data_IF_780567998952
#
_entry.id   IF_780567998952
#
_cell.length_a   1.000
_cell.length_b   1.000
_cell.length_c   1.000
_cell.angle_alpha   90.00
_cell.angle_beta   90.00
_cell.angle_gamma   90.00
#
_symmetry.space_group_name_H-M   'P 1'
#
loop_
_entity.id
_entity.type
_entity.pdbx_description
1 polymer ?
#
# COMPACT_ATOMS: atom_id res chain seq x y z
N UNK A 1 9.47 49.51 -66.14
CA UNK A 1 10.05 49.40 -64.94
C UNK A 1 11.93 49.86 -64.28
N UNK A 2 11.30 50.66 -63.29
CA UNK A 2 11.84 51.56 -62.56
C UNK A 2 13.05 51.11 -61.27
N UNK A 3 14.03 51.15 -61.81
CA UNK A 3 15.30 50.30 -60.42
C UNK A 3 15.08 50.44 -59.11
N UNK A 4 15.21 49.39 -58.25
CA UNK A 4 15.17 49.16 -57.17
C UNK A 4 16.47 48.18 -56.79
N UNK A 5 17.34 48.94 -56.30
CA UNK A 5 18.80 48.71 -55.87
C UNK A 5 19.73 49.68 -55.61
N UNK A 6 18.81 50.48 -54.25
CA UNK A 6 19.52 51.12 -53.50
C UNK A 6 19.90 50.25 -51.72
N UNK A 7 21.00 50.18 -51.13
CA UNK A 7 21.81 50.44 -49.93
C UNK A 7 21.95 49.49 -49.03
N UNK A 8 21.95 47.81 -49.62
CA UNK A 8 22.45 46.90 -49.34
C UNK A 8 23.64 46.57 -48.83
N UNK A 9 24.52 47.24 -50.02
CA UNK A 9 26.14 46.54 -49.68
C UNK A 9 26.90 47.58 -48.80
N UNK A 10 26.53 48.48 -48.38
CA UNK A 10 27.42 49.37 -47.52
C UNK A 10 27.31 48.93 -46.08
N UNK A 11 25.88 48.54 -45.55
CA UNK A 11 25.91 47.79 -44.18
C UNK A 11 26.52 46.26 -43.95
N UNK A 12 27.01 45.97 -45.28
CA UNK A 12 27.73 44.83 -44.84
C UNK A 12 29.57 44.54 -44.58
N UNK A 13 29.58 45.36 -46.10
CA UNK A 13 31.28 45.81 -45.58
C UNK A 13 31.40 46.75 -44.54
N UNK A 14 30.50 47.34 -43.78
CA UNK A 14 30.88 47.84 -42.13
C UNK A 14 30.74 47.01 -41.42
N UNK A 15 29.46 45.81 -41.39
CA UNK A 15 29.98 44.93 -40.65
C UNK A 15 31.35 43.89 -40.23
N UNK A 16 31.51 43.32 -42.07
CA UNK A 16 33.00 42.74 -41.46
C UNK A 16 34.14 43.33 -40.98
N UNK A 17 33.96 44.70 -41.86
CA UNK A 17 35.37 45.54 -41.04
C UNK A 17 35.51 45.78 -39.68
N UNK A 18 34.01 46.15 -38.96
CA UNK A 18 33.71 46.10 -37.70
C UNK A 18 34.36 44.66 -36.91
N UNK A 19 34.13 43.62 -37.60
CA UNK A 19 34.33 42.10 -37.22
C UNK A 19 36.06 42.06 -37.50
N UNK A 20 36.12 42.14 -37.98
CA UNK A 20 38.17 42.40 -38.24
C UNK A 20 38.76 43.09 -36.96
N UNK A 21 37.97 44.20 -36.84
CA UNK A 21 38.61 45.08 -35.83
C UNK A 21 38.33 43.93 -34.21
N UNK A 22 36.94 43.96 -34.01
CA UNK A 22 36.80 43.03 -32.96
C UNK A 22 37.58 41.93 -32.33
N UNK A 23 37.57 41.39 -33.57
CA UNK A 23 38.26 40.01 -33.16
C UNK A 23 40.01 40.06 -33.13
N UNK A 24 40.11 41.27 -33.45
CA UNK A 24 41.73 41.67 -33.59
C UNK A 24 41.77 42.21 -31.84
N UNK A 25 40.96 42.74 -31.37
CA UNK A 25 41.18 43.46 -30.19
C UNK A 25 40.71 42.52 -29.26
N UNK A 26 40.33 41.11 -29.63
CA UNK A 26 40.03 40.30 -29.17
C UNK A 26 40.55 39.30 -29.13
N UNK A 27 41.87 39.27 -29.74
CA UNK A 27 43.24 38.27 -29.98
C UNK A 27 44.25 39.42 -29.61
N UNK A 28 44.10 40.18 -29.23
CA UNK A 28 45.35 41.06 -28.13
C UNK A 28 45.20 41.16 -26.87
N UNK A 29 43.79 40.11 -26.33
CA UNK A 29 43.35 39.94 -24.63
C UNK A 29 42.47 40.72 -24.10
N UNK A 30 41.79 41.52 -25.19
CA UNK A 30 40.77 42.44 -24.23
C UNK A 30 39.50 41.70 -23.94
N UNK A 31 39.21 42.00 -22.76
CA UNK A 31 37.68 41.49 -22.62
C UNK A 31 36.49 42.08 -22.96
N UNK A 32 35.31 40.81 -23.39
CA UNK A 32 33.95 41.64 -24.06
C UNK A 32 33.92 43.05 -23.63
N UNK A 33 33.77 43.56 -22.27
CA UNK A 33 33.93 44.85 -22.05
C UNK A 33 34.38 45.73 -22.24
N UNK A 34 36.00 45.61 -22.20
CA UNK A 34 36.97 46.51 -23.29
C UNK A 34 36.25 46.64 -24.63
N UNK A 35 36.44 46.19 -24.78
CA UNK A 35 36.31 45.64 -26.75
C UNK A 35 34.45 46.96 -26.97
N UNK A 36 34.01 46.26 -25.69
CA UNK A 36 32.76 47.05 -26.53
C UNK A 36 32.97 48.62 -25.87
N UNK A 37 33.49 49.20 -25.27
CA UNK A 37 33.92 50.33 -24.87
C UNK A 37 34.73 51.08 -25.41
N UNK A 38 35.95 50.60 -26.49
CA UNK A 38 36.66 50.94 -27.32
C UNK A 38 36.17 51.31 -28.28
N UNK A 39 34.99 50.13 -29.23
CA UNK A 39 34.45 50.52 -30.51
C UNK A 39 32.75 51.19 -30.30
N UNK A 40 32.61 51.40 -29.25
CA UNK A 40 31.58 52.20 -28.50
C UNK A 40 30.23 51.68 -28.93
N UNK A 41 29.80 50.29 -28.90
CA UNK A 41 28.89 49.38 -29.67
C UNK A 41 28.50 48.72 -28.22
N UNK A 42 26.85 49.54 -27.78
CA UNK A 42 26.38 49.71 -26.93
C UNK A 42 25.51 48.41 -27.13
N UNK A 43 25.36 47.91 -28.18
CA UNK A 43 24.55 46.70 -28.79
C UNK A 43 24.96 44.73 -28.45
N UNK A 44 24.58 44.38 -27.40
CA UNK A 44 25.26 43.08 -27.22
C UNK A 44 25.12 42.51 -27.97
N UNK A 45 23.64 42.34 -28.63
CA UNK A 45 23.47 41.43 -30.19
C UNK A 45 24.59 41.26 -30.76
N UNK A 46 24.81 42.48 -31.45
CA UNK A 46 25.78 43.11 -32.34
C UNK A 46 27.05 42.59 -32.21
N UNK A 47 27.75 43.00 -30.61
CA UNK A 47 28.77 42.78 -30.16
C UNK A 47 28.90 41.24 -30.05
N UNK A 48 27.74 40.43 -29.65
CA UNK A 48 28.12 38.58 -30.04
C UNK A 48 28.15 38.25 -31.26
N UNK A 49 27.48 38.88 -32.21
CA UNK A 49 27.68 38.43 -33.31
C UNK A 49 28.91 38.75 -33.85
N UNK A 50 29.70 39.82 -33.18
CA UNK A 50 31.18 40.08 -33.67
C UNK A 50 32.48 39.75 -33.42
N UNK A 51 31.95 39.13 -32.19
CA UNK A 51 32.82 38.08 -31.25
C UNK A 51 32.75 36.27 -31.72
N UNK A 52 31.75 35.80 -32.20
CA UNK A 52 30.94 34.85 -32.13
C UNK A 52 32.58 33.94 -33.44
N UNK A 53 33.00 32.68 -32.14
CA UNK A 53 34.12 32.00 -32.62
C UNK A 53 35.48 32.15 -31.87
N UNK A 54 35.43 33.27 -31.34
CA UNK A 54 36.88 33.80 -30.13
C UNK A 54 36.63 33.43 -29.10
N UNK A 55 37.45 32.83 -28.57
CA UNK A 55 37.01 32.70 -27.24
C UNK A 55 37.81 33.43 -26.49
N UNK A 56 36.95 33.34 -24.70
CA UNK A 56 37.50 35.28 -24.24
C UNK A 56 39.34 34.64 -23.73
N UNK A 57 39.69 35.64 -23.21
CA UNK A 57 41.21 35.77 -22.51
C UNK A 57 40.96 34.59 -21.57
N UNK A 58 42.08 34.24 -21.36
CA UNK A 58 42.27 32.93 -20.24
C UNK A 58 42.11 33.79 -18.84
N UNK A 59 42.64 34.88 -18.70
CA UNK A 59 42.78 35.68 -17.24
C UNK A 59 41.19 36.12 -17.18
N UNK A 60 39.95 36.13 -17.86
CA UNK A 60 38.63 36.18 -17.96
C UNK A 60 37.98 35.40 -17.22
N UNK A 61 38.87 33.69 -17.29
CA UNK A 61 37.78 32.77 -16.70
C UNK A 61 37.84 32.89 -15.34
N UNK A 62 36.66 33.06 -14.85
CA UNK A 62 36.67 32.36 -13.28
C UNK A 62 36.59 30.88 -13.04
N UNK A 63 37.21 30.53 -12.33
CA UNK A 63 37.31 29.05 -11.81
C UNK A 63 35.84 29.24 -10.93
N UNK A 64 34.89 28.17 -11.00
CA UNK A 64 34.12 27.87 -10.29
C UNK A 64 34.78 27.50 -8.78
N UNK A 65 33.80 27.57 -8.29
CA UNK A 65 34.24 27.68 -6.93
C UNK A 65 34.06 25.94 -6.32
N UNK A 66 33.72 24.95 -6.83
CA UNK A 66 33.51 23.53 -7.07
C UNK A 66 34.31 22.84 -8.20
N UNK A 67 35.17 22.85 -8.61
CA UNK A 67 36.06 22.29 -9.47
C UNK A 67 37.06 21.31 -9.51
N UNK A 68 37.87 22.05 -8.52
CA UNK A 68 38.24 21.06 -7.75
C UNK A 68 37.72 19.75 -7.20
N UNK A 69 36.83 20.12 -6.65
CA UNK A 69 35.73 18.65 -5.73
C UNK A 69 34.90 17.69 -6.79
N UNK A 70 34.95 18.44 -8.20
CA UNK A 70 34.65 17.94 -9.22
C UNK A 70 35.71 16.76 -9.69
N UNK A 71 37.04 17.59 -10.14
CA UNK A 71 37.82 16.52 -10.31
C UNK A 71 38.53 15.69 -9.29
N UNK A 72 38.38 15.59 -8.01
CA UNK A 72 38.09 14.63 -6.99
C UNK A 72 36.93 13.68 -6.93
N UNK A 73 35.99 14.18 -7.20
CA UNK A 73 34.96 13.27 -7.52
C UNK A 73 34.87 12.26 -8.58
N UNK A 74 35.71 12.68 -9.62
CA UNK A 74 35.68 11.62 -10.93
C UNK A 74 36.97 10.79 -10.52
N UNK A 75 37.60 11.43 -9.90
CA UNK A 75 39.31 10.39 -9.51
C UNK A 75 38.68 8.94 -8.28
N UNK A 76 38.14 9.41 -7.42
CA UNK A 76 37.08 8.41 -6.72
C UNK A 76 36.50 7.66 -7.66
N UNK A 77 35.41 8.15 -8.19
CA UNK A 77 34.85 7.33 -8.92
C UNK A 77 35.70 6.50 -10.10
N UNK A 78 36.08 6.42 -10.42
CA UNK A 78 37.34 5.66 -11.68
C UNK A 78 38.24 4.42 -10.55
N UNK A 79 38.08 5.04 -8.89
CA UNK A 79 38.26 4.01 -7.99
C UNK A 79 37.44 3.18 -7.57
N UNK A 80 36.70 3.21 -8.21
CA UNK A 80 35.48 2.28 -8.02
C UNK A 80 34.55 2.55 -6.64
N UNK A 81 34.44 3.75 -6.20
CA UNK A 81 33.66 4.23 -5.13
C UNK A 81 32.18 4.50 -5.43
N UNK A 82 31.16 4.27 -4.58
CA UNK A 82 29.58 4.57 -5.21
C UNK A 82 29.43 5.86 -4.84
N UNK A 83 27.93 6.36 -5.02
CA UNK A 83 27.91 7.88 -5.01
C UNK A 83 27.61 8.11 -3.54
N UNK A 84 27.25 7.17 -2.98
CA UNK A 84 26.89 7.52 -1.36
C UNK A 84 28.67 7.67 -0.57
N UNK A 85 29.67 6.80 -0.92
CA UNK A 85 30.64 7.38 -0.51
C UNK A 85 31.52 8.61 -1.04
N UNK A 86 30.39 8.93 -2.26
CA UNK A 86 31.55 10.41 -2.34
C UNK A 86 31.06 11.63 -2.22
N UNK A 87 29.82 11.24 -1.84
CA UNK A 87 28.72 12.25 -0.83
C UNK A 87 29.65 12.35 0.62
N UNK A 88 29.73 11.94 1.26
CA UNK A 88 30.04 11.10 2.17
C UNK A 88 31.42 12.22 2.31
N UNK A 89 32.57 11.43 1.20
CA UNK A 89 33.75 11.85 1.34
C UNK A 89 34.21 13.49 1.37
N UNK A 90 33.60 14.05 0.33
CA UNK A 90 33.62 15.36 -0.04
C UNK A 90 32.50 16.02 -0.02
N UNK A 91 31.67 15.70 1.43
CA UNK A 91 30.39 16.52 1.84
C UNK A 91 29.87 17.28 0.71
N UNK A 92 29.47 16.66 -0.09
CA UNK A 92 28.63 17.55 -1.34
C UNK A 92 27.19 16.47 -1.66
N UNK A 93 26.41 17.28 -2.28
CA UNK A 93 25.05 17.12 -2.38
C UNK A 93 25.35 15.62 -3.16
N UNK A 94 24.13 14.60 -3.22
CA UNK A 94 24.26 13.83 -4.09
C UNK A 94 24.23 13.98 -5.33
N UNK A 95 23.10 15.22 -5.85
CA UNK A 95 22.60 15.84 -6.90
C UNK A 95 23.89 16.52 -7.63
N UNK A 96 25.13 16.91 -6.65
CA UNK A 96 26.26 17.49 -7.30
C UNK A 96 27.53 16.77 -7.84
N UNK A 97 27.61 15.44 -6.87
CA UNK A 97 28.03 14.75 -7.05
C UNK A 97 27.83 13.43 -8.75
N UNK A 98 26.32 13.44 -8.61
CA UNK A 98 25.76 12.54 -9.99
C UNK A 98 25.38 13.14 -10.93
N UNK A 99 25.88 15.01 -11.15
CA UNK A 99 26.12 15.30 -12.13
C UNK A 99 27.64 15.20 -13.05
N UNK A 100 28.69 15.23 -11.75
CA UNK A 100 29.91 15.08 -12.22
C UNK A 100 30.60 13.47 -12.60
N UNK A 101 29.86 12.69 -12.49
CA UNK A 101 30.70 11.46 -12.54
C UNK A 101 29.48 10.69 -13.20
N UNK A 102 27.91 10.56 -13.52
CA UNK A 102 26.80 9.95 -14.29
C UNK A 102 27.83 9.14 -15.26
N UNK A 103 28.11 10.30 -16.22
CA UNK A 103 29.23 9.49 -17.39
C UNK A 103 30.26 8.70 -16.98
N UNK A 104 30.99 8.00 -16.12
CA UNK A 104 32.03 7.76 -15.85
C UNK A 104 31.48 5.58 -15.38
N UNK A 105 31.93 5.07 -15.58
CA UNK A 105 31.77 3.69 -15.30
C UNK A 105 30.83 3.36 -13.47
N UNK A 106 30.12 2.22 -13.83
CA UNK A 106 29.52 1.97 -12.75
C UNK A 106 30.42 0.55 -12.10
N UNK A 107 31.06 1.60 -10.61
CA UNK A 107 31.89 0.13 -9.96
C UNK A 107 31.17 -1.23 -9.51
N UNK A 108 31.95 -2.28 -9.81
CA UNK A 108 31.54 -3.58 -9.43
C UNK A 108 30.81 -3.72 -8.27
N UNK A 109 29.78 -4.50 -8.40
CA UNK A 109 29.30 -5.09 -7.54
C UNK A 109 30.36 -6.24 -6.49
N UNK A 110 30.15 -5.79 -5.40
CA UNK A 110 30.93 -6.89 -4.45
C UNK A 110 30.06 -7.96 -4.34
N UNK A 111 28.88 -8.58 -5.03
CA UNK A 111 28.26 -9.01 -4.43
C UNK A 111 27.34 -9.06 -5.83
N UNK A 112 26.57 -10.42 -5.75
CA UNK A 112 25.95 -10.92 -7.58
C UNK A 112 24.29 -11.03 -6.91
N UNK A 113 23.99 -10.31 -7.68
CA UNK A 113 22.22 -9.61 -7.38
C UNK A 113 21.70 -11.38 -6.69
N UNK A 114 21.73 -12.34 -6.79
CA UNK A 114 21.75 -13.84 -6.31
C UNK A 114 22.16 -13.82 -4.89
N UNK A 115 23.38 -13.56 -4.26
CA UNK A 115 23.87 -13.64 -3.19
C UNK A 115 23.11 -13.06 -2.50
N UNK A 116 22.88 -11.27 -2.52
CA UNK A 116 22.14 -10.55 -1.79
C UNK A 116 20.72 -10.92 -1.70
N UNK A 117 20.15 -11.63 -2.55
CA UNK A 117 18.61 -11.81 -2.71
C UNK A 117 18.38 -13.27 -2.30
N UNK A 118 19.88 -13.90 -1.62
CA UNK A 118 20.06 -15.36 -0.52
C UNK A 118 19.80 -14.45 0.62
N UNK A 119 20.97 -13.60 0.92
CA UNK A 119 21.08 -13.11 2.03
C UNK A 119 19.42 -12.03 2.89
N UNK A 120 18.82 -11.56 2.23
CA UNK A 120 17.58 -10.66 2.39
C UNK A 120 16.19 -11.67 2.61
N UNK A 121 16.30 -12.95 1.80
CA UNK A 121 15.54 -14.26 2.06
C UNK A 121 15.65 -14.35 3.83
N UNK A 122 17.13 -14.84 3.64
CA UNK A 122 17.23 -15.46 4.88
C UNK A 122 16.75 -14.53 6.39
N UNK A 123 17.15 -13.41 6.27
CA UNK A 123 16.54 -12.11 7.07
C UNK A 123 15.55 -12.15 7.22
N UNK A 124 14.54 -12.17 6.27
CA UNK A 124 13.22 -11.95 6.37
C UNK A 124 12.19 -13.22 6.53
N UNK A 125 12.90 -14.66 6.39
CA UNK A 125 12.35 -15.54 7.36
C UNK A 125 12.65 -15.63 8.62
N UNK A 126 13.87 -15.48 9.67
CA UNK A 126 13.83 -15.30 10.29
C UNK A 126 13.04 -14.03 11.27
N UNK A 127 12.72 -12.84 10.61
CA UNK A 127 11.58 -12.03 11.07
C UNK A 127 10.56 -12.67 10.63
N UNK A 128 10.05 -13.55 9.53
CA UNK A 128 8.59 -13.71 9.35
C UNK A 128 8.63 -14.88 11.27
N UNK A 129 9.21 -15.84 11.03
CA UNK A 129 9.42 -16.38 12.29
C UNK A 129 9.13 -15.58 13.92
N UNK A 130 9.73 -15.12 14.08
CA UNK A 130 9.69 -14.19 15.12
C UNK A 130 8.39 -13.31 15.48
N UNK A 131 8.10 -12.70 13.69
CA UNK A 131 6.78 -11.93 14.28
C UNK A 131 5.36 -13.31 14.47
N UNK A 132 5.40 -14.29 13.70
CA UNK A 132 4.54 -15.37 13.91
C UNK A 132 4.24 -16.09 15.34
N UNK A 133 5.69 -15.88 15.87
CA UNK A 133 5.56 -16.52 17.37
C UNK A 133 5.09 -15.33 18.07
N UNK A 134 5.38 -13.98 17.66
CA UNK A 134 4.66 -13.11 18.34
C UNK A 134 3.33 -12.81 18.22
N UNK A 135 2.68 -13.07 17.01
CA UNK A 135 1.13 -13.31 16.63
C UNK A 135 0.51 -14.70 17.36
N UNK A 136 1.60 -15.70 17.81
CA UNK A 136 0.62 -16.86 18.36
C UNK A 136 0.90 -16.29 19.68
N UNK A 137 1.92 -16.22 20.48
CA UNK A 137 2.05 -15.66 21.81
C UNK A 137 0.64 -14.32 22.12
N UNK A 138 0.41 -13.46 21.45
CA UNK A 138 -0.65 -12.96 21.55
C UNK A 138 -1.79 -13.15 21.13
N UNK A 139 -2.32 -14.36 21.00
CA UNK A 139 -2.96 -14.99 20.61
C UNK A 139 -3.51 -15.59 21.96
N UNK A 140 -2.49 -16.70 22.40
CA UNK A 140 -2.86 -17.34 23.66
C UNK A 140 -2.72 -16.88 24.69
N UNK A 141 -2.25 -15.61 24.60
CA UNK A 141 -2.51 -14.61 26.40
C UNK A 141 -4.02 -13.80 25.93
N UNK A 142 -4.29 -13.41 24.80
CA UNK A 142 -5.43 -13.18 25.04
C UNK A 142 -7.28 -14.44 25.18
N UNK A 143 -6.52 -15.57 24.56
CA UNK A 143 -7.50 -17.18 24.83
C UNK A 143 -7.06 -16.92 26.45
N UNK A 144 -6.30 -16.50 27.40
CA UNK A 144 -5.88 -16.89 28.65
C UNK A 144 -7.10 -16.07 29.48
N UNK A 145 -6.65 -14.63 28.71
CA UNK A 145 -7.75 -13.98 29.42
C UNK A 145 -8.88 -14.02 29.81
N UNK A 146 -9.72 -14.71 29.03
CA UNK A 146 -10.74 -14.84 28.90
C UNK A 146 -11.43 -15.97 29.57
N UNK A 147 -10.44 -17.73 29.93
CA UNK A 147 -11.19 -18.07 30.91
C UNK A 147 -12.48 -18.64 30.30
N UNK A 148 -13.05 -19.76 31.68
CA UNK A 148 -13.98 -19.71 31.27
C UNK A 148 -14.94 -19.04 31.88
N UNK A 149 -15.97 -19.03 31.37
CA UNK A 149 -17.10 -18.18 31.44
C UNK A 149 -18.36 -18.25 32.05
N UNK A 150 -18.78 -17.70 32.76
CA UNK A 150 -19.54 -17.83 33.66
C UNK A 150 -20.77 -17.66 32.78
N UNK A 151 -22.19 -18.13 33.77
CA UNK A 151 -23.61 -18.20 32.99
C UNK A 151 -23.91 -16.58 32.64
N UNK A 152 -23.77 -15.75 33.22
CA UNK A 152 -23.89 -14.20 32.86
C UNK A 152 -23.16 -13.98 31.77
N UNK A 153 -21.65 -13.93 31.69
CA UNK A 153 -20.93 -13.62 30.62
C UNK A 153 -21.40 -14.46 28.98
N UNK A 154 -21.39 -15.71 29.35
CA UNK A 154 -22.26 -16.32 27.91
C UNK A 154 -23.50 -15.62 27.63
N UNK A 155 -24.18 -15.47 28.45
CA UNK A 155 -25.51 -15.38 28.11
C UNK A 155 -25.27 -13.62 27.77
N UNK A 156 -24.71 -12.64 27.88
CA UNK A 156 -24.37 -11.55 27.40
C UNK A 156 -23.75 -11.56 26.11
N UNK A 157 -22.54 -12.59 25.54
CA UNK A 157 -22.14 -13.01 24.61
C UNK A 157 -23.43 -13.42 23.41
N UNK A 158 -23.79 -14.60 24.06
CA UNK A 158 -25.22 -14.92 22.97
C UNK A 158 -25.99 -14.03 22.52
N UNK A 159 -26.25 -13.27 23.52
CA UNK A 159 -27.08 -12.22 23.39
C UNK A 159 -26.50 -11.04 22.22
N UNK A 160 -25.09 -10.77 22.15
CA UNK A 160 -24.36 -10.04 21.44
C UNK A 160 -24.16 -10.54 20.05
N UNK A 161 -23.93 -12.33 19.95
CA UNK A 161 -23.81 -12.18 18.87
C UNK A 161 -25.20 -12.92 18.04
N UNK A 162 -26.15 -12.87 18.55
CA UNK A 162 -27.40 -12.81 18.42
C UNK A 162 -27.97 -11.52 17.09
N UNK A 163 -27.38 -10.54 18.37
CA UNK A 163 -28.02 -9.37 17.61
C UNK A 163 -27.45 -8.95 16.20
N UNK A 164 -25.61 -9.74 16.59
CA UNK A 164 -24.58 -9.10 15.49
C UNK A 164 -24.93 -10.12 13.75
N UNK A 165 -25.66 -11.03 14.12
CA UNK A 165 -25.61 -12.27 12.95
C UNK A 165 -27.25 -13.34 13.13
N UNK A 166 -27.45 -12.71 14.16
CA UNK A 166 -29.22 -13.24 14.03
C UNK A 166 -30.44 -12.19 13.37
N UNK A 167 -31.26 -13.10 12.79
CA UNK A 167 -32.29 -12.44 12.10
C UNK A 167 -32.99 -11.42 12.53
N UNK A 168 -33.15 -9.99 12.49
CA UNK A 168 -34.22 -9.41 13.19
C UNK A 168 -35.30 -9.33 12.74
N UNK A 169 -36.44 -9.11 13.35
CA UNK A 169 -37.80 -8.74 13.02
C UNK A 169 -38.00 -7.50 12.62
N UNK A 170 -38.58 -7.97 11.54
CA UNK A 170 -39.40 -6.25 10.55
C UNK A 170 -40.93 -5.92 11.30
N UNK A 171 -41.12 -4.62 11.78
CA UNK A 171 -42.32 -3.83 11.71
C UNK A 171 -43.33 -4.30 11.31
N UNK A 172 -42.94 -4.63 9.62
CA UNK A 172 -44.49 -4.89 8.71
C UNK A 172 -44.33 -6.15 8.33
N UNK A 173 -43.39 -7.17 8.86
CA UNK A 173 -43.51 -8.29 8.61
C UNK A 173 -43.46 -9.21 9.78
N UNK A 174 -43.70 -9.27 10.84
CA UNK A 174 -43.68 -9.66 12.55
C UNK A 174 -43.86 -11.07 12.32
N UNK A 175 -42.88 -11.58 12.47
CA UNK A 175 -42.62 -13.11 12.67
C UNK A 175 -41.83 -13.72 14.21
N UNK A 176 -40.87 -12.86 14.84
CA UNK A 176 -40.22 -12.64 15.87
C UNK A 176 -39.62 -14.57 16.00
N UNK A 177 -39.01 -14.85 15.10
CA UNK A 177 -38.32 -16.17 14.65
C UNK A 177 -36.80 -16.03 14.71
N UNK A 178 -36.11 -17.04 15.83
CA UNK A 178 -34.67 -17.24 15.89
C UNK A 178 -34.25 -17.62 15.22
N UNK A 179 -33.45 -16.84 13.83
CA UNK A 179 -33.06 -17.35 12.93
C UNK A 179 -31.73 -17.14 13.02
N UNK A 180 -30.36 -18.06 13.08
CA UNK A 180 -29.26 -17.90 13.49
C UNK A 180 -28.06 -18.36 12.31
N UNK A 181 -27.14 -17.68 11.55
CA UNK A 181 -26.68 -18.08 10.50
C UNK A 181 -25.11 -17.96 10.73
N UNK A 182 -24.01 -18.71 10.64
CA UNK A 182 -22.77 -18.75 10.83
C UNK A 182 -22.14 -19.74 10.34
N UNK A 183 -20.94 -19.57 9.55
CA UNK A 183 -19.61 -20.53 9.21
C UNK A 183 -18.76 -20.71 9.55
N UNK A 184 -18.30 -19.87 11.08
CA UNK A 184 -17.84 -20.68 11.64
C UNK A 184 -18.16 -20.87 13.01
N UNK A 185 -17.10 -22.88 13.10
CA UNK A 185 -17.99 -23.72 13.58
C UNK A 185 -17.65 -22.71 15.30
N UNK A 186 -16.90 -22.65 15.66
CA UNK A 186 -16.69 -22.18 17.22
C UNK A 186 -17.58 -21.01 17.61
N UNK A 187 -18.64 -20.10 16.58
CA UNK A 187 -19.54 -19.26 16.78
C UNK A 187 -20.48 -19.93 16.84
N UNK A 188 -20.73 -21.12 16.04
CA UNK A 188 -21.93 -21.95 16.15
C UNK A 188 -22.02 -22.59 17.16
N UNK A 189 -21.00 -23.09 18.31
CA UNK A 189 -20.67 -24.16 19.18
C UNK A 189 -21.24 -23.32 20.34
N UNK A 190 -20.54 -22.01 20.34
CA UNK A 190 -21.06 -20.99 21.31
C UNK A 190 -22.72 -20.31 21.46
N UNK A 191 -23.30 -20.32 20.48
CA UNK A 191 -24.60 -19.99 19.88
C UNK A 191 -25.48 -21.30 20.65
N UNK A 192 -25.18 -22.46 20.31
CA UNK A 192 -25.61 -23.85 20.99
C UNK A 192 -25.31 -23.70 22.38
N UNK A 193 -24.59 -23.81 22.96
CA UNK A 193 -23.98 -23.43 24.32
C UNK A 193 -24.52 -22.39 24.93
N UNK A 194 -25.05 -21.17 24.58
CA UNK A 194 -25.98 -19.97 24.47
C UNK A 194 -27.64 -20.19 24.68
N UNK A 195 -27.87 -21.38 23.90
CA UNK A 195 -29.17 -21.74 23.51
C UNK A 195 -29.62 -22.93 24.72
N UNK A 196 -28.31 -23.95 25.41
CA UNK A 196 -28.44 -24.29 26.57
C UNK A 196 -28.71 -23.54 27.57
N UNK A 197 -27.83 -22.95 27.74
CA UNK A 197 -28.09 -21.79 29.28
C UNK A 197 -29.55 -21.13 28.97
N UNK A 198 -30.30 -20.70 28.01
CA UNK A 198 -31.82 -20.28 27.74
C UNK A 198 -32.45 -21.42 27.91
N UNK A 199 -32.42 -22.33 28.07
CA UNK A 199 -33.02 -23.80 28.13
C UNK A 199 -33.60 -24.25 27.35
N UNK A 200 -33.04 -23.98 25.88
CA UNK A 200 -34.28 -24.44 24.38
C UNK A 200 -33.72 -25.95 24.32
N UNK A 201 -35.03 -26.66 24.23
CA UNK A 201 -35.21 -27.85 24.46
C UNK A 201 -34.32 -28.18 22.27
N UNK A 202 -33.04 -28.72 22.33
CA UNK A 202 -32.68 -29.18 20.99
C UNK A 202 -33.68 -30.09 20.09
N UNK A 203 -34.41 -30.70 20.61
CA UNK A 203 -35.64 -30.77 19.88
C UNK A 203 -35.98 -29.74 18.97
N UNK A 204 -36.31 -28.70 19.28
CA UNK A 204 -37.36 -27.46 18.50
C UNK A 204 -36.34 -27.07 17.56
N UNK A 205 -34.67 -27.06 17.53
CA UNK A 205 -33.20 -27.04 17.09
C UNK A 205 -34.01 -27.70 15.20
N UNK A 206 -33.85 -26.49 14.36
CA UNK A 206 -33.86 -27.33 13.10
C UNK A 206 -32.83 -26.34 11.93
N UNK A 207 -31.70 -27.40 11.30
CA UNK A 207 -30.61 -27.04 10.44
C UNK A 207 -30.86 -26.61 9.14
N UNK A 208 -29.97 -25.84 8.55
CA UNK A 208 -29.68 -26.50 6.95
C UNK A 208 -28.21 -25.64 6.73
N UNK A 209 -27.69 -26.70 5.78
CA UNK A 209 -26.47 -25.92 4.93
C UNK A 209 -27.06 -25.28 3.98
N UNK A 210 -26.74 -23.85 4.25
CA UNK A 210 -26.28 -23.43 3.18
C UNK A 210 -25.18 -22.94 2.15
N UNK A 211 -24.80 -23.34 1.01
CA UNK A 211 -23.32 -23.87 0.25
C UNK A 211 -23.17 -23.66 -1.17
N UNK A 212 -22.44 -23.18 -1.46
CA UNK A 212 -22.08 -23.14 -3.30
C UNK A 212 -22.45 -24.67 -3.95
N UNK A 213 -23.21 -24.43 -5.16
CA UNK A 213 -23.64 -25.44 -5.91
C UNK A 213 -22.18 -26.71 -6.30
N UNK A 214 -20.75 -26.03 -6.08
CA UNK A 214 -19.75 -26.58 -6.44
C UNK A 214 -19.25 -27.18 -5.45
N UNK A 215 -19.31 -27.02 -4.21
CA UNK A 215 -18.46 -28.06 -3.18
C UNK A 215 -19.60 -28.66 -3.07
N UNK A 216 -18.74 -29.43 -2.02
CA UNK A 216 -19.02 -30.74 -1.69
C UNK A 216 -20.12 -30.58 -0.45
N UNK A 217 -21.12 -30.85 -0.81
CA UNK A 217 -22.75 -30.72 0.08
C UNK A 217 -22.53 -31.89 0.51
N UNK A 218 -22.95 -32.78 0.55
CA UNK A 218 -22.51 -34.47 1.81
C UNK A 218 -21.42 -34.13 2.51
N UNK A 219 -20.29 -33.73 2.38
CA UNK A 219 -19.03 -33.51 3.38
C UNK A 219 -19.60 -32.38 4.30
N UNK A 220 -20.38 -31.46 3.88
CA UNK A 220 -20.64 -30.07 4.66
C UNK A 220 -21.23 -30.65 5.61
N UNK A 221 -22.56 -31.10 5.32
CA UNK A 221 -23.74 -31.67 6.07
C UNK A 221 -23.69 -32.72 6.75
N UNK A 222 -22.48 -33.94 6.52
CA UNK A 222 -21.89 -34.59 7.29
C UNK A 222 -20.91 -33.78 8.82
N UNK A 223 -20.25 -32.71 8.17
CA UNK A 223 -19.30 -31.64 9.24
C UNK A 223 -20.24 -31.38 10.22
N UNK A 224 -21.44 -30.78 9.48
CA UNK A 224 -22.27 -29.82 10.41
C UNK A 224 -22.88 -30.96 11.35
N UNK A 225 -23.36 -32.03 10.50
CA UNK A 225 -24.32 -33.23 11.68
C UNK A 225 -23.51 -33.65 12.82
N UNK A 226 -21.99 -33.86 12.59
CA UNK A 226 -21.18 -34.16 13.42
C UNK A 226 -20.61 -33.03 14.65
N UNK A 227 -20.67 -32.18 14.25
CA UNK A 227 -20.47 -30.85 15.45
C UNK A 227 -21.48 -30.18 15.99
N UNK A 228 -22.99 -30.80 15.14
CA UNK A 228 -24.09 -30.33 16.13
C UNK A 228 -24.88 -31.17 16.99
N UNK A 229 -24.05 -32.53 16.88
CA UNK A 229 -24.87 -33.84 17.16
C UNK A 229 -26.38 -33.98 16.72
N UNK A 230 -26.60 -33.63 15.66
CA UNK A 230 -27.61 -33.76 15.46
C UNK A 230 -28.19 -34.21 14.57
N UNK A 231 -29.46 -34.95 14.78
CA UNK A 231 -30.11 -36.48 14.00
C UNK A 231 -29.78 -35.70 12.28
N UNK A 232 -30.12 -36.93 11.14
CA UNK A 232 -30.64 -36.55 10.23
C UNK A 232 -32.59 -35.60 10.05
N UNK A 233 -33.33 -36.23 10.90
CA UNK A 233 -34.62 -35.50 10.59
C UNK A 233 -34.94 -34.16 11.50
N UNK A 234 -33.12 -33.34 11.94
CA UNK A 234 -33.34 -31.96 12.33
C UNK A 234 -32.64 -31.36 11.04
N UNK A 235 -32.30 -31.92 10.10
CA UNK A 235 -31.81 -30.97 8.89
C UNK A 235 -32.83 -30.82 7.63
N UNK A 236 -33.31 -29.66 7.02
CA UNK A 236 -34.00 -29.14 6.84
C UNK A 236 -32.86 -29.64 4.97
N UNK A 237 -33.60 -28.94 4.25
CA UNK A 237 -32.98 -29.45 2.53
C UNK A 237 -31.85 -28.40 2.65
N UNK A 238 -30.95 -28.07 2.19
CA UNK A 238 -29.76 -27.65 2.04
C UNK A 238 -30.07 -26.81 0.69
N UNK A 239 -29.36 -25.33 1.10
CA UNK A 239 -29.81 -24.04 0.07
C UNK A 239 -28.51 -24.35 -0.76
N UNK A 240 -28.83 -24.23 -2.30
CA UNK A 240 -27.55 -24.41 -2.97
C UNK A 240 -27.73 -22.65 -3.56
N UNK A 241 -26.62 -21.90 -3.27
CA UNK A 241 -26.34 -20.87 -4.05
C UNK A 241 -25.67 -20.76 -5.06
N UNK A 242 -26.23 -20.37 -6.16
CA UNK A 242 -25.88 -20.05 -7.87
C UNK A 242 -25.50 -18.92 -8.25
N UNK A 243 -24.15 -18.88 -7.99
CA UNK A 243 -23.73 -17.45 -8.64
C UNK A 243 -21.92 -17.69 -8.54
N UNK A 244 -21.48 -17.82 -10.01
CA UNK A 244 -20.25 -18.03 -9.92
C UNK A 244 -19.15 -16.44 -9.55
N UNK A 245 -18.44 -17.11 -8.34
CA UNK A 245 -18.00 -15.39 -7.36
C UNK A 245 -17.14 -14.79 -8.78
N UNK A 246 -17.55 -13.72 -9.35
CA UNK A 246 -16.45 -12.69 -9.92
C UNK A 246 -14.95 -12.23 -9.35
N UNK A 247 -14.99 -12.70 -8.03
CA UNK A 247 -13.78 -12.66 -6.70
C UNK A 247 -13.27 -14.23 -7.07
N UNK A 248 -11.88 -13.93 -7.09
CA UNK A 248 -11.23 -15.09 -7.30
C UNK A 248 -11.03 -15.49 -5.58
N UNK A 249 -11.90 -16.56 -5.05
CA UNK A 249 -12.58 -16.75 -4.03
C UNK A 249 -11.63 -17.45 -3.47
N UNK A 250 -10.39 -17.03 -1.99
CA UNK A 250 -9.41 -17.74 -1.78
C UNK A 250 -9.68 -19.06 -0.81
N UNK A 251 -11.19 -18.59 -0.41
CA UNK A 251 -11.90 -19.75 0.80
C UNK A 251 -12.48 -21.13 -0.53
N UNK A 252 -12.25 -21.54 -1.43
CA UNK A 252 -12.65 -22.64 -2.25
C UNK A 252 -11.62 -23.85 -1.90
N UNK A 253 -11.10 -24.15 -0.90
CA UNK A 253 -10.16 -25.46 -0.48
C UNK A 253 -11.52 -26.26 -0.36
N UNK A 254 -10.57 -27.49 -0.13
CA UNK A 254 -11.45 -28.85 0.34
C UNK A 254 -12.24 -28.88 1.61
N UNK A 255 -12.09 -27.98 2.67
CA UNK A 255 -12.08 -27.40 4.06
C UNK A 255 -13.40 -26.58 3.71
N UNK A 256 -13.98 -26.05 2.73
CA UNK A 256 -15.11 -25.11 2.81
C UNK A 256 -16.12 -25.79 2.99
N UNK A 257 -17.11 -25.52 4.35
CA UNK A 257 -18.30 -26.41 4.64
C UNK A 257 -19.38 -25.33 4.30
N UNK A 258 -19.49 -24.26 3.73
CA UNK A 258 -20.57 -23.43 3.61
C UNK A 258 -20.89 -22.79 4.96
N UNK A 259 -22.26 -22.34 5.25
CA UNK A 259 -22.85 -21.67 6.63
C UNK A 259 -23.69 -22.62 7.25
N UNK A 260 -23.84 -22.83 8.30
CA UNK A 260 -25.13 -23.55 9.01
C UNK A 260 -25.89 -22.26 9.17
N UNK A 261 -27.34 -22.87 9.45
CA UNK A 261 -28.22 -21.89 9.42
C UNK A 261 -29.41 -22.52 10.93
N UNK A 262 -29.23 -22.27 12.19
CA UNK A 262 -30.31 -22.79 13.53
C UNK A 262 -30.93 -22.15 12.83
N UNK A 263 -31.98 -22.60 13.00
CA UNK A 263 -33.84 -21.96 13.52
C UNK A 263 -33.97 -22.98 14.52
N UNK A 264 -34.65 -21.82 15.72
CA UNK A 264 -35.78 -22.22 16.60
C UNK A 264 -37.03 -22.52 16.52
N UNK A 265 -38.12 -23.43 16.43
CA UNK A 265 -38.71 -23.44 16.58
C UNK A 265 -39.63 -22.98 17.94
N UNK A 266 -40.57 -22.55 17.51
CA UNK A 266 -41.89 -21.82 18.39
C UNK A 266 -41.22 -21.03 19.45
N UNK A 267 -39.95 -20.08 18.72
CA UNK A 267 -39.34 -19.07 19.58
C UNK A 267 -39.56 -17.48 19.89
N UNK A 268 -40.75 -17.71 19.58
CA UNK A 268 -41.43 -16.05 19.61
C UNK A 268 -40.82 -15.43 21.31
N UNK A 269 -41.07 -16.55 22.22
CA UNK A 269 -40.73 -15.61 23.37
C UNK A 269 -39.16 -15.37 23.92
N UNK A 270 -38.40 -16.19 23.13
CA UNK A 270 -36.96 -16.21 23.39
C UNK A 270 -36.70 -15.25 22.26
N UNK A 271 -37.51 -14.80 20.90
CA UNK A 271 -36.95 -13.71 20.60
C UNK A 271 -36.99 -12.51 21.18
N UNK A 272 -38.07 -11.83 21.92
CA UNK A 272 -38.91 -11.28 22.15
C UNK A 272 -37.20 -10.36 23.57
N UNK A 273 -37.31 -12.13 24.29
CA UNK A 273 -36.09 -11.76 25.57
C UNK A 273 -34.72 -11.57 24.56
N UNK A 274 -34.29 -12.27 23.73
CA UNK A 274 -33.06 -11.18 23.09
C UNK A 274 -33.02 -10.23 22.98
N UNK A 275 -34.25 -9.33 22.13
CA UNK A 275 -34.29 -8.05 22.12
C UNK A 275 -34.44 -6.74 22.93
N UNK A 276 -35.01 -7.72 24.58
CA UNK A 276 -35.57 -7.04 25.69
C UNK A 276 -33.79 -6.86 26.12
N UNK A 277 -33.44 -8.03 26.33
CA UNK A 277 -31.93 -8.15 26.49
C UNK A 277 -30.85 -7.41 26.17
N UNK A 278 -30.65 -7.30 24.78
CA UNK A 278 -30.07 -6.29 24.14
C UNK A 278 -30.28 -4.74 24.63
N UNK A 279 -31.39 -4.69 24.40
CA UNK A 279 -31.73 -3.01 24.83
C UNK A 279 -31.21 -2.79 26.42
N UNK A 280 -31.39 -4.03 27.20
CA UNK A 280 -31.12 -3.60 28.63
C UNK A 280 -29.01 -3.73 28.43
N UNK A 281 -28.49 -4.24 27.53
CA UNK A 281 -27.04 -3.92 27.73
C UNK A 281 -26.83 -2.42 26.63
N UNK A 282 -26.92 -2.08 25.93
CA UNK A 282 -27.36 -0.98 25.27
C UNK A 282 -27.18 0.42 26.50
N UNK A 283 -27.90 0.23 27.02
CA UNK A 283 -28.74 1.06 28.59
C UNK A 283 -27.27 1.00 29.51
N UNK A 284 -26.73 -0.26 29.78
CA UNK A 284 -26.10 -0.71 30.89
C UNK A 284 -24.53 -0.07 30.16
N UNK A 285 -24.31 -0.47 29.09
CA UNK A 285 -23.38 0.12 28.55
C UNK A 285 -22.89 2.15 29.11
N UNK A 286 -24.56 2.52 28.22
CA UNK A 286 -24.46 3.94 28.27
C UNK A 286 -24.30 4.12 29.84
N UNK A 287 -24.68 4.06 30.65
CA UNK A 287 -24.62 4.26 32.29
C UNK A 287 -22.74 3.98 32.80
N UNK A 288 -22.17 3.32 32.13
CA UNK A 288 -20.71 3.47 32.53
C UNK A 288 -20.28 4.85 32.30
N UNK A 289 -20.35 5.47 31.56
CA UNK A 289 -19.77 6.96 31.21
C UNK A 289 -20.35 8.30 32.26
N UNK A 290 -20.88 7.74 32.89
CA UNK A 290 -20.99 8.44 33.91
C UNK A 290 -20.63 8.73 35.28
#
# INVERSE_FOLDING_TARGET
MALSRTSTTGKYADFEALREQAVALRRSGLSRRQIRDELKIHNNDILNRLLQGEPPPEWTKRPNAKDDLRARARELRLQGWTYDRIEAELGCSRSSVSLWVRDLPRPERKRSSEEASAIARRGWEAKLLLREEERQDTKDRARQEVGTLSPRELFLVGVGLYWAEGTKDKPHARREQVTFVNSDPGVISTFLAWLDLMEVDRALLRFSVMIHETADVAGAERYWADLTGAGPSQFNKTTLKRHNPKTARKNTGESYRGCLVIKVLKSADLYRRIEGSWYGIVCGAAHRQG
#
